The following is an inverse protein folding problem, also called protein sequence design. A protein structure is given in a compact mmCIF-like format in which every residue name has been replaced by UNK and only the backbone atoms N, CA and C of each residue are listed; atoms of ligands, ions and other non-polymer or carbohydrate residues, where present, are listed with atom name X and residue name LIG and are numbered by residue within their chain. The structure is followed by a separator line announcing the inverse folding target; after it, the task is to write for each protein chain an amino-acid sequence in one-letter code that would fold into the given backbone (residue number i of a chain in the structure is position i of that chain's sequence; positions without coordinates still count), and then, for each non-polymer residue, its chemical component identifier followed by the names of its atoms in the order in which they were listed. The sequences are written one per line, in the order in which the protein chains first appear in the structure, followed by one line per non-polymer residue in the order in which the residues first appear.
data_IF_583884373225
#
_entry.id   IF_583884373225
#
_cell.length_a   1.000
_cell.length_b   1.000
_cell.length_c   1.000
_cell.angle_alpha   90.00
_cell.angle_beta   90.00
_cell.angle_gamma   90.00
#
_symmetry.space_group_name_H-M   'P 1'
#
loop_
_entity.id
_entity.type
_entity.pdbx_description
1 polymer ?
#
# COMPACT_ATOMS: atom_id res chain seq x y z
N UNK A 1 -21.35 -65.21 -43.85
CA UNK A 1 -20.76 -64.54 -42.67
C UNK A 1 -19.94 -63.36 -42.81
N UNK A 2 -20.45 -62.57 -41.82
CA UNK A 2 -20.01 -61.26 -41.60
C UNK A 2 -20.81 -60.87 -40.39
N UNK A 3 -20.19 -60.81 -39.79
CA UNK A 3 -20.51 -60.17 -37.63
C UNK A 3 -20.24 -58.61 -37.68
N UNK A 4 -20.56 -57.60 -37.22
CA UNK A 4 -20.66 -56.54 -37.55
C UNK A 4 -20.61 -56.12 -35.98
N UNK A 5 -19.79 -56.48 -35.41
CA UNK A 5 -19.48 -55.86 -34.06
C UNK A 5 -19.58 -54.50 -33.75
N UNK A 6 -20.71 -54.02 -33.28
CA UNK A 6 -20.84 -52.23 -32.67
C UNK A 6 -20.26 -52.58 -31.15
N UNK A 7 -19.29 -51.62 -31.05
CA UNK A 7 -18.71 -51.53 -29.79
C UNK A 7 -19.41 -50.21 -29.48
N UNK A 8 -19.82 -50.13 -28.32
CA UNK A 8 -20.25 -48.71 -27.68
C UNK A 8 -19.15 -48.50 -26.32
N UNK A 9 -18.70 -47.40 -26.82
CA UNK A 9 -17.73 -46.75 -25.89
C UNK A 9 -18.42 -46.22 -25.24
N UNK A 10 -18.77 -46.27 -23.54
CA UNK A 10 -19.21 -45.66 -23.04
C UNK A 10 -18.12 -44.72 -22.30
N UNK A 11 -18.63 -43.49 -22.26
CA UNK A 11 -17.94 -42.24 -21.98
C UNK A 11 -18.40 -41.85 -20.62
N UNK A 12 -17.55 -42.52 -19.18
CA UNK A 12 -17.54 -42.11 -18.12
C UNK A 12 -17.51 -40.73 -17.58
N UNK A 13 -18.25 -40.03 -17.77
CA UNK A 13 -18.53 -38.43 -17.66
C UNK A 13 -18.55 -38.33 -16.44
N UNK A 14 -17.12 -38.04 -15.59
CA UNK A 14 -17.00 -38.15 -14.01
C UNK A 14 -17.16 -36.34 -13.65
N UNK A 15 -18.21 -36.31 -12.00
CA UNK A 15 -19.05 -35.30 -11.89
C UNK A 15 -17.77 -33.93 -11.79
N UNK A 16 -17.64 -33.04 -12.43
CA UNK A 16 -17.13 -32.17 -11.58
C UNK A 16 -17.08 -31.53 -10.36
N UNK A 17 -16.07 -32.10 -9.71
CA UNK A 17 -16.03 -31.87 -8.20
C UNK A 17 -15.64 -30.21 -7.87
N UNK A 18 -17.01 -29.27 -7.75
CA UNK A 18 -16.58 -28.13 -7.59
C UNK A 18 -15.21 -27.99 -6.51
N UNK A 19 -14.59 -27.49 -7.37
CA UNK A 19 -13.06 -27.13 -6.69
C UNK A 19 -13.29 -25.88 -5.89
N UNK A 20 -13.17 -26.07 -4.90
CA UNK A 20 -13.27 -25.38 -3.78
C UNK A 20 -11.81 -25.21 -2.70
N UNK A 21 -11.33 -23.62 -2.66
CA UNK A 21 -10.43 -23.28 -1.55
C UNK A 21 -10.14 -24.17 -0.05
N UNK A 22 -9.42 -24.22 0.80
CA UNK A 22 -9.40 -24.96 1.82
C UNK A 22 -8.85 -23.83 2.73
N UNK A 23 -9.28 -23.69 4.01
CA UNK A 23 -8.80 -23.51 5.08
C UNK A 23 -8.20 -24.21 6.07
N UNK A 24 -7.24 -24.47 6.47
CA UNK A 24 -7.19 -25.51 7.77
C UNK A 24 -6.10 -25.03 8.90
N UNK A 25 -5.79 -26.00 10.11
CA UNK A 25 -4.77 -25.60 10.55
C UNK A 25 -3.61 -26.51 9.90
N UNK A 26 -2.62 -25.89 10.03
CA UNK A 26 -1.09 -26.38 9.43
C UNK A 26 -0.08 -26.29 10.88
N UNK A 27 -0.01 -26.54 11.85
CA UNK A 27 1.06 -26.23 13.22
C UNK A 27 0.44 -25.46 13.52
N UNK A 28 1.14 -24.27 13.90
CA UNK A 28 0.65 -22.78 14.65
C UNK A 28 -0.06 -21.94 13.68
N UNK A 29 -0.22 -22.25 12.60
CA UNK A 29 -0.72 -21.05 11.45
C UNK A 29 -1.93 -21.75 10.86
N UNK A 30 -3.13 -21.20 10.89
CA UNK A 30 -3.52 -21.72 9.50
C UNK A 30 -3.25 -21.03 8.43
N UNK A 31 -3.77 -21.85 7.12
CA UNK A 31 -3.09 -21.96 6.30
C UNK A 31 -4.30 -21.91 5.23
N UNK A 32 -4.84 -20.93 4.51
CA UNK A 32 -5.79 -21.13 3.08
C UNK A 32 -4.54 -21.38 1.83
N UNK A 33 -5.79 -21.90 1.25
CA UNK A 33 -5.03 -22.75 -0.17
C UNK A 33 -6.67 -22.44 -1.53
N UNK A 34 -6.28 -21.69 -2.27
CA UNK A 34 -7.05 -21.32 -3.55
C UNK A 34 -7.39 -23.05 -3.75
N UNK A 35 -8.30 -22.94 -4.68
CA UNK A 35 -8.68 -24.66 -5.88
C UNK A 35 -8.06 -23.49 -6.68
N UNK A 36 -7.48 -24.89 -7.82
CA UNK A 36 -6.87 -24.13 -9.49
C UNK A 36 -8.24 -23.46 -9.87
N UNK A 37 -7.59 -21.91 -10.79
CA UNK A 37 -8.59 -21.14 -11.09
C UNK A 37 -9.58 -21.04 -10.53
N UNK A 38 -9.96 -20.53 -9.43
CA UNK A 38 -10.52 -20.05 -8.41
C UNK A 38 -10.42 -18.47 -8.10
N UNK A 39 -11.71 -17.59 -8.74
CA UNK A 39 -11.61 -16.41 -7.92
C UNK A 39 -11.62 -16.28 -6.58
N UNK A 40 -11.32 -15.97 -5.78
CA UNK A 40 -11.37 -15.86 -4.32
C UNK A 40 -11.80 -14.21 -3.82
N UNK A 41 -13.12 -14.67 -2.88
CA UNK A 41 -13.79 -13.01 -2.53
C UNK A 41 -14.31 -13.58 -0.83
N UNK A 42 -13.49 -13.44 0.30
CA UNK A 42 -13.76 -13.71 1.19
C UNK A 42 -13.51 -12.26 2.43
N UNK A 43 -13.86 -12.32 3.50
CA UNK A 43 -13.92 -11.46 4.57
C UNK A 43 -13.75 -12.60 5.54
N UNK A 44 -12.50 -12.69 6.22
CA UNK A 44 -11.46 -13.54 7.61
C UNK A 44 -11.59 -12.16 8.81
N UNK A 45 -11.95 -12.29 9.97
CA UNK A 45 -12.14 -11.35 11.24
C UNK A 45 -11.65 -12.20 12.40
N UNK A 46 -11.12 -11.87 13.10
CA UNK A 46 -10.97 -12.94 14.34
C UNK A 46 -12.30 -12.12 15.73
N UNK A 47 -12.74 -12.99 15.91
CA UNK A 47 -13.90 -12.86 16.67
C UNK A 47 -14.07 -13.91 17.79
N UNK A 48 -13.67 -13.22 19.45
CA UNK A 48 -13.64 -14.21 20.44
C UNK A 48 -12.81 -15.49 20.36
N UNK A 49 -11.70 -14.91 20.02
CA UNK A 49 -10.29 -16.20 20.02
C UNK A 49 -10.53 -17.60 18.98
N UNK A 50 -11.62 -17.10 17.69
CA UNK A 50 -11.54 -18.11 16.13
C UNK A 50 -11.04 -16.48 15.23
N UNK A 51 -10.35 -17.18 14.37
CA UNK A 51 -11.04 -16.73 13.13
C UNK A 51 -12.17 -16.82 12.08
N UNK A 52 -12.97 -16.22 11.96
CA UNK A 52 -14.02 -16.23 11.29
C UNK A 52 -13.89 -15.63 9.77
N UNK A 53 -14.21 -16.75 9.10
CA UNK A 53 -14.29 -16.73 7.25
C UNK A 53 -15.62 -16.43 6.60
N UNK A 54 -15.74 -15.36 6.00
CA UNK A 54 -17.40 -15.58 5.21
C UNK A 54 -16.89 -15.21 4.03
N UNK A 55 -17.08 -16.13 3.24
CA UNK A 55 -16.82 -16.01 1.71
C UNK A 55 -17.62 -17.37 1.12
N UNK A 56 -17.07 -17.32 -0.37
CA UNK A 56 -18.00 -18.60 -1.38
C UNK A 56 -16.66 -18.99 -1.49
N UNK A 57 -17.17 -20.61 -2.09
CA UNK A 57 -16.24 -21.48 -2.62
C UNK A 57 -14.86 -22.14 -1.66
N UNK A 58 -15.36 -21.84 -0.05
CA UNK A 58 -13.96 -21.87 0.92
C UNK A 58 -14.63 -23.47 1.90
N UNK A 59 -13.92 -24.56 1.91
CA UNK A 59 -14.14 -25.31 2.62
C UNK A 59 -13.40 -25.59 3.88
N UNK A 60 -13.79 -25.72 4.95
CA UNK A 60 -12.84 -26.32 6.28
C UNK A 60 -12.47 -27.30 6.48
N UNK A 61 -11.17 -27.16 6.25
CA UNK A 61 -10.10 -28.21 6.69
C UNK A 61 -10.11 -28.74 8.13
N UNK A 62 -8.68 -29.40 8.51
CA UNK A 62 -8.47 -29.45 10.18
C UNK A 62 -8.46 -28.34 10.73
N UNK A 63 -9.24 -28.67 11.92
CA UNK A 63 -9.05 -27.32 13.04
C UNK A 63 -10.01 -25.97 12.84
N UNK A 64 -10.66 -26.17 11.67
CA UNK A 64 -11.60 -25.15 11.26
C UNK A 64 -13.08 -25.98 10.67
N UNK A 65 -14.57 -25.30 10.84
CA UNK A 65 -15.50 -26.00 10.79
C UNK A 65 -17.01 -24.72 10.82
N UNK A 66 -18.29 -25.65 9.92
CA UNK A 66 -19.01 -24.48 10.10
C UNK A 66 -19.52 -23.72 8.85
N UNK A 67 -20.71 -23.76 7.84
CA UNK A 67 -21.05 -23.04 6.68
C UNK A 67 -20.41 -21.76 6.89
N UNK A 68 -20.27 -20.82 8.23
CA UNK A 68 -19.58 -19.60 8.55
C UNK A 68 -18.41 -20.32 9.00
N UNK A 69 -16.70 -20.41 8.16
CA UNK A 69 -15.97 -20.95 8.94
C UNK A 69 -15.71 -20.48 10.09
N UNK A 70 -15.28 -21.08 11.22
CA UNK A 70 -14.43 -20.81 12.29
C UNK A 70 -13.85 -21.58 12.60
N UNK A 71 -12.32 -21.24 12.85
CA UNK A 71 -11.36 -21.91 12.86
C UNK A 71 -10.85 -21.25 14.44
N UNK A 72 -10.44 -22.08 15.54
CA UNK A 72 -9.93 -21.80 16.84
C UNK A 72 -8.14 -21.66 16.41
N UNK A 73 -7.54 -20.19 17.44
CA UNK A 73 -6.38 -19.33 17.52
C UNK A 73 -5.95 -20.08 18.32
N UNK A 74 -6.57 -21.11 19.43
CA UNK A 74 -5.73 -21.81 20.71
C UNK A 74 -4.10 -22.11 19.48
N UNK A 75 -3.43 -21.78 20.33
CA UNK A 75 -2.06 -21.88 19.53
C UNK A 75 -1.48 -21.13 18.27
N UNK A 76 -2.50 -20.65 17.74
CA UNK A 76 -1.96 -20.11 16.41
C UNK A 76 -1.54 -18.44 16.52
N UNK A 77 -0.24 -18.93 15.51
CA UNK A 77 0.51 -17.76 15.15
C UNK A 77 0.47 -16.69 14.56
N UNK A 78 -0.41 -16.97 13.34
CA UNK A 78 -0.58 -16.50 12.00
C UNK A 78 -1.63 -17.33 11.06
N UNK A 79 -2.02 -16.41 9.95
CA UNK A 79 -2.63 -16.82 9.04
C UNK A 79 -1.52 -16.42 7.64
N UNK A 80 -1.43 -17.77 6.29
CA UNK A 80 -0.80 -17.86 5.72
C UNK A 80 -1.68 -17.96 4.75
N UNK A 81 -2.03 -17.19 2.99
CA UNK A 81 -2.98 -17.07 2.13
C UNK A 81 -2.39 -17.64 0.96
N UNK A 82 -2.44 -18.57 0.11
CA UNK A 82 -2.14 -18.65 -1.34
C UNK A 82 -3.50 -18.41 -1.97
N UNK A 83 -4.23 -17.38 -2.32
CA UNK A 83 -5.08 -17.03 -3.49
C UNK A 83 -4.62 -17.54 -4.77
N UNK A 84 -3.41 -18.23 -5.94
CA UNK A 84 -3.52 -18.76 -6.40
C UNK A 84 -3.88 -17.75 -8.00
N UNK A 85 -4.16 -18.65 -9.07
CA UNK A 85 -4.75 -17.75 -10.08
C UNK A 85 -5.89 -17.10 -10.21
N UNK A 86 -6.72 -16.16 -10.45
CA UNK A 86 -7.74 -15.48 -10.71
C UNK A 86 -7.67 -14.29 -9.98
N UNK A 87 -8.84 -13.35 -9.91
CA UNK A 87 -9.00 -12.57 -9.94
C UNK A 87 -9.66 -12.04 -8.18
N UNK A 88 -8.69 -11.91 -7.10
CA UNK A 88 -9.14 -12.37 -6.03
C UNK A 88 -9.73 -10.57 -5.08
N UNK A 89 -10.54 -10.80 -3.84
CA UNK A 89 -10.97 -9.90 -3.40
C UNK A 89 -10.97 -9.86 -1.97
N UNK A 90 -9.82 -9.77 -1.29
CA UNK A 90 -9.40 -10.40 0.00
C UNK A 90 -9.82 -9.16 0.98
N UNK A 91 -10.72 -9.18 2.27
CA UNK A 91 -10.37 -8.26 3.83
C UNK A 91 -10.11 -9.07 4.98
N UNK A 92 -8.67 -9.18 4.99
CA UNK A 92 -8.69 -9.44 6.45
C UNK A 92 -8.33 -8.72 7.06
N UNK A 93 -8.88 -8.86 8.82
CA UNK A 93 -8.84 -8.55 9.89
C UNK A 93 -8.71 -8.66 11.08
N UNK A 94 -7.77 -8.82 11.78
CA UNK A 94 -6.85 -9.98 13.14
C UNK A 94 -6.05 -9.02 13.46
N UNK A 95 -5.62 -9.78 14.76
CA UNK A 95 -4.90 -10.34 15.41
C UNK A 95 -3.55 -10.93 15.27
N UNK A 96 -3.69 -11.69 14.13
CA UNK A 96 -2.56 -12.73 13.62
C UNK A 96 -1.82 -11.97 12.54
N UNK A 97 -0.20 -12.50 12.55
CA UNK A 97 0.78 -12.02 11.96
C UNK A 97 0.02 -12.33 10.20
N UNK A 98 0.28 -12.24 9.06
CA UNK A 98 -0.19 -12.40 7.82
C UNK A 98 0.83 -12.33 7.00
N UNK A 99 0.92 -13.44 6.13
CA UNK A 99 2.04 -14.08 5.01
C UNK A 99 0.69 -14.08 3.82
N UNK A 100 0.57 -13.55 3.11
CA UNK A 100 -0.15 -13.37 1.76
C UNK A 100 0.76 -13.46 0.72
N UNK A 101 0.06 -14.52 -0.40
CA UNK A 101 1.00 -14.50 -1.80
C UNK A 101 -0.96 -14.15 -2.50
N UNK A 102 -0.67 -13.57 -3.41
CA UNK A 102 -2.34 -13.25 -3.91
C UNK A 102 -2.40 -14.22 -5.61
N UNK A 103 -0.83 -13.74 -5.97
CA UNK A 103 -0.39 -15.02 -7.12
C UNK A 103 -1.02 -13.99 -8.39
N UNK A 104 -1.27 -14.92 -9.78
CA UNK A 104 -1.20 -14.48 -10.91
C UNK A 104 -2.82 -14.17 -11.32
N UNK A 105 -3.21 -12.25 -11.63
CA UNK A 105 -4.48 -12.06 -11.01
C UNK A 105 -4.14 -10.41 -11.05
N UNK A 106 -5.60 -9.58 -11.45
CA UNK A 106 -6.01 -8.13 -11.18
C UNK A 106 -6.52 -8.25 -9.51
N UNK A 107 -5.47 -8.08 -8.49
CA UNK A 107 -5.96 -8.95 -7.04
C UNK A 107 -6.33 -7.40 -5.94
N UNK A 108 -6.99 -7.62 -5.23
CA UNK A 108 -7.54 -6.65 -4.12
C UNK A 108 -7.16 -7.19 -2.91
N UNK A 109 -6.18 -6.79 -2.17
CA UNK A 109 -6.27 -7.13 -0.53
C UNK A 109 -6.64 -6.03 0.54
N UNK A 110 -7.12 -6.06 0.89
CA UNK A 110 -7.54 -4.87 2.17
C UNK A 110 -7.39 -5.54 4.03
N UNK A 111 -6.24 -5.08 4.39
CA UNK A 111 -5.71 -5.94 5.70
C UNK A 111 -5.59 -4.74 6.78
N UNK A 112 -5.59 -5.74 8.00
CA UNK A 112 -5.16 -5.43 9.51
C UNK A 112 -4.59 -6.22 10.00
N UNK A 113 -3.29 -5.90 10.70
CA UNK A 113 -2.66 -7.14 11.33
C UNK A 113 -1.57 -6.06 11.95
N UNK A 114 -1.17 -6.92 12.79
CA UNK A 114 0.17 -6.97 13.82
C UNK A 114 1.47 -6.59 12.88
N UNK A 115 1.54 -7.40 11.56
CA UNK A 115 2.94 -7.68 10.89
C UNK A 115 2.13 -8.15 9.52
N UNK A 116 2.89 -7.92 8.56
CA UNK A 116 2.55 -8.19 7.35
C UNK A 116 3.61 -8.87 6.42
N UNK A 117 3.68 -9.72 5.50
CA UNK A 117 4.50 -9.56 4.39
C UNK A 117 3.46 -10.45 2.87
N UNK A 118 3.32 -9.58 2.07
CA UNK A 118 2.47 -9.64 1.27
C UNK A 118 2.80 -9.69 -0.25
N UNK A 119 3.02 -10.76 -1.03
CA UNK A 119 3.18 -10.57 -2.62
C UNK A 119 2.17 -10.65 -3.36
N UNK A 120 1.41 -9.47 -4.19
CA UNK A 120 0.51 -9.33 -4.66
C UNK A 120 1.19 -10.31 -6.61
N UNK A 121 1.68 -10.21 -7.01
CA UNK A 121 2.60 -11.46 -8.48
C UNK A 121 2.38 -10.54 -9.14
N UNK A 122 1.82 -11.39 -10.26
CA UNK A 122 1.69 -10.97 -11.70
C UNK A 122 0.27 -10.31 -11.98
N UNK A 123 -0.12 -9.10 -12.36
CA UNK A 123 -1.13 -8.18 -12.65
C UNK A 123 -1.33 -7.18 -12.36
N UNK A 124 -2.65 -6.26 -11.84
CA UNK A 124 -2.63 -5.16 -11.70
C UNK A 124 -3.51 -5.18 -10.22
N UNK A 125 -2.52 -5.03 -9.24
CA UNK A 125 -2.94 -5.56 -7.75
C UNK A 125 -3.17 -4.30 -6.94
N UNK A 126 -3.86 -4.53 -5.88
CA UNK A 126 -4.71 -3.20 -5.36
C UNK A 126 -4.20 -3.82 -3.21
N UNK A 127 -2.97 -3.38 -2.88
CA UNK A 127 -2.69 -3.69 -1.36
C UNK A 127 -3.22 -2.70 -0.71
N UNK A 128 -4.06 -2.82 0.25
CA UNK A 128 -4.51 -1.29 1.12
C UNK A 128 -4.15 -2.03 2.45
N UNK A 129 -2.99 -1.55 3.57
CA UNK A 129 -3.42 -1.65 4.71
C UNK A 129 -4.05 -0.46 5.68
N UNK A 130 -5.17 -0.66 6.69
CA UNK A 130 -5.52 0.26 7.18
C UNK A 130 -5.06 0.08 8.82
N UNK A 131 -3.61 -0.07 8.98
CA UNK A 131 -3.34 0.22 10.27
C UNK A 131 -3.09 1.11 10.83
N UNK A 132 -3.80 1.25 12.23
CA UNK A 132 -3.51 2.44 12.85
C UNK A 132 -2.96 2.55 13.77
N UNK A 133 -2.48 3.44 15.13
CA UNK A 133 -1.50 3.46 15.95
C UNK A 133 -0.88 2.44 16.73
N UNK A 134 -1.72 0.99 16.49
CA UNK A 134 -2.13 -0.35 17.18
C UNK A 134 -1.02 -1.28 17.00
N UNK A 135 -1.54 -1.09 15.27
CA UNK A 135 -0.56 -2.50 15.03
C UNK A 135 0.39 -1.83 13.53
N UNK A 136 1.75 -1.49 14.31
CA UNK A 136 2.64 -0.56 13.57
C UNK A 136 3.99 -1.54 13.00
N UNK A 137 3.76 -2.99 12.64
CA UNK A 137 4.23 -3.61 11.44
C UNK A 137 5.24 -4.54 12.42
N UNK A 138 6.41 -5.08 11.93
CA UNK A 138 7.03 -4.79 10.27
C UNK A 138 5.61 -4.78 8.98
N UNK A 139 5.88 -4.81 8.12
CA UNK A 139 5.11 -4.70 6.61
C UNK A 139 6.13 -4.72 5.65
N UNK A 140 6.25 -5.77 5.01
CA UNK A 140 6.23 -5.58 3.39
C UNK A 140 5.63 -6.35 2.34
N UNK A 141 5.63 -5.19 1.63
CA UNK A 141 4.27 -5.25 0.76
C UNK A 141 5.05 -5.13 -0.70
N UNK A 142 4.79 -6.22 -1.71
CA UNK A 142 5.64 -6.07 -3.12
C UNK A 142 4.30 -6.97 -3.73
N UNK A 143 4.31 -5.56 -4.90
CA UNK A 143 3.50 -5.43 -5.92
C UNK A 143 3.76 -6.78 -7.26
N UNK A 144 5.34 -7.11 -7.47
CA UNK A 144 5.12 -7.81 -8.09
C UNK A 144 5.26 -7.09 -9.66
N UNK A 145 5.24 -8.20 -10.92
CA UNK A 145 4.72 -7.05 -12.43
C UNK A 145 3.65 -6.70 -12.27
N UNK A 146 3.62 -5.62 -12.64
CA UNK A 146 2.39 -4.93 -12.91
C UNK A 146 2.19 -3.56 -12.74
N UNK A 147 1.22 -2.86 -12.85
CA UNK A 147 0.87 -1.99 -12.48
C UNK A 147 0.10 -1.07 -11.28
N UNK A 148 0.48 -1.58 -10.11
CA UNK A 148 0.08 -2.06 -8.96
C UNK A 148 0.06 -0.71 -7.88
N UNK A 149 -0.36 -1.01 -6.80
CA UNK A 149 -0.97 0.08 -5.59
C UNK A 149 -1.14 -0.52 -4.68
N UNK A 150 -0.07 -0.01 -3.77
CA UNK A 150 0.35 -0.35 -2.56
C UNK A 150 0.29 0.93 -1.94
N UNK A 151 -0.67 0.94 -0.80
CA UNK A 151 -1.03 2.14 0.39
C UNK A 151 -0.57 1.41 1.51
N UNK A 152 -0.40 2.10 2.51
CA UNK A 152 0.24 1.71 3.93
C UNK A 152 -0.26 3.24 4.77
N UNK A 153 -1.46 2.95 5.72
CA UNK A 153 -1.93 3.42 7.29
C UNK A 153 -0.98 2.96 7.95
N UNK A 154 -0.44 3.95 8.62
CA UNK A 154 0.53 4.04 9.85
C UNK A 154 1.74 3.74 9.74
N UNK A 155 2.55 3.75 10.61
CA UNK A 155 4.12 4.12 10.62
C UNK A 155 4.95 3.06 11.85
N UNK A 156 6.03 2.81 11.64
CA UNK A 156 6.88 1.51 12.30
C UNK A 156 7.75 1.16 11.53
N UNK A 157 8.80 0.48 12.69
CA UNK A 157 10.09 0.15 12.40
C UNK A 157 9.89 -1.52 11.31
N UNK A 158 10.94 -1.09 10.01
CA UNK A 158 11.17 -1.84 9.42
C UNK A 158 9.84 -1.80 7.94
N UNK A 159 9.36 -1.15 7.97
CA UNK A 159 8.51 -1.43 6.81
C UNK A 159 8.65 -0.51 5.12
N UNK A 160 8.44 -1.76 4.88
CA UNK A 160 9.07 -1.31 3.28
C UNK A 160 7.53 -1.84 2.20
N UNK A 161 7.71 -1.14 1.01
CA UNK A 161 6.95 -1.17 -0.06
C UNK A 161 7.51 -1.33 -1.26
N UNK A 162 7.62 -2.90 -1.70
CA UNK A 162 7.85 -2.75 -3.59
C UNK A 162 6.81 -2.75 -4.40
N UNK A 163 7.34 -1.95 -5.25
CA UNK A 163 6.29 -1.56 -6.69
C UNK A 163 6.58 -2.64 -7.07
N UNK A 164 7.76 -2.82 -8.29
CA UNK A 164 8.25 -3.90 -8.99
C UNK A 164 8.74 -3.64 -10.85
N UNK A 165 8.07 -4.63 -11.84
CA UNK A 165 7.93 -3.92 -13.02
C UNK A 165 6.62 -3.16 -13.21
N UNK A 166 6.41 -2.23 -13.63
CA UNK A 166 5.44 -1.71 -13.97
C UNK A 166 5.45 -0.09 -13.77
N UNK A 167 3.80 0.48 -13.62
CA UNK A 167 3.97 2.18 -13.58
C UNK A 167 3.31 2.09 -11.84
N UNK A 168 3.55 1.67 -10.91
CA UNK A 168 3.38 1.77 -9.91
C UNK A 168 3.29 2.61 -8.30
N UNK A 169 1.53 2.88 -7.85
CA UNK A 169 1.65 3.67 -6.81
C UNK A 169 1.71 3.38 -5.75
N UNK A 170 2.62 3.81 -4.77
CA UNK A 170 3.49 3.76 -3.41
C UNK A 170 2.69 4.92 -2.80
N UNK A 171 2.17 4.42 -1.79
CA UNK A 171 2.23 5.68 -0.64
C UNK A 171 2.16 4.97 0.65
N UNK A 172 1.97 6.23 1.72
CA UNK A 172 2.03 6.38 3.06
C UNK A 172 0.98 6.95 3.44
N UNK A 173 -0.22 6.77 3.88
CA UNK A 173 -1.43 7.56 4.54
C UNK A 173 -1.00 7.85 5.83
N UNK A 174 -2.01 8.84 6.81
CA UNK A 174 -1.85 9.06 7.64
C UNK A 174 -0.26 9.40 8.44
N UNK A 175 0.07 10.54 8.74
CA UNK A 175 1.41 10.84 9.71
C UNK A 175 1.66 10.64 10.75
N UNK A 176 2.52 9.08 10.92
CA UNK A 176 2.89 8.19 12.13
C UNK A 176 3.29 9.33 13.42
N UNK A 177 2.92 9.74 14.14
CA UNK A 177 3.77 10.54 15.48
C UNK A 177 5.02 10.06 15.73
N UNK A 178 5.50 9.16 15.43
CA UNK A 178 6.95 8.13 15.29
C UNK A 178 8.02 8.36 15.01
N UNK A 179 7.90 9.01 14.03
CA UNK A 179 9.21 9.62 13.19
C UNK A 179 9.75 8.26 12.07
N UNK A 180 8.95 7.27 12.52
CA UNK A 180 9.26 6.24 11.50
C UNK A 180 9.91 6.31 10.38
N UNK A 181 11.08 6.16 9.11
CA UNK A 181 10.64 5.65 7.81
C UNK A 181 10.47 4.35 7.27
N UNK A 182 9.76 4.78 6.13
CA UNK A 182 9.26 3.60 5.37
C UNK A 182 10.40 3.80 4.00
N UNK A 183 10.22 2.72 3.85
CA UNK A 183 11.64 2.21 2.55
C UNK A 183 10.12 1.98 1.53
N UNK A 184 10.40 2.78 0.55
CA UNK A 184 9.69 2.66 -0.90
C UNK A 184 10.63 2.58 -1.93
N UNK A 185 10.45 1.37 -2.60
CA UNK A 185 11.23 0.49 -3.60
C UNK A 185 10.45 0.31 -5.04
N UNK A 186 10.33 1.49 -5.80
CA UNK A 186 9.63 1.44 -6.96
C UNK A 186 9.78 0.59 -7.87
N UNK A 187 11.04 0.13 -8.09
CA UNK A 187 11.47 -0.88 -9.20
C UNK A 187 11.46 0.06 -10.49
N UNK A 188 11.46 -0.54 -11.66
CA UNK A 188 11.30 -0.36 -13.54
C UNK A 188 9.78 -0.10 -14.18
N UNK A 189 9.63 1.34 -13.93
CA UNK A 189 8.91 1.95 -14.98
C UNK A 189 8.03 3.42 -14.36
N UNK A 190 7.27 3.82 -15.01
CA UNK A 190 6.51 5.45 -14.51
C UNK A 190 5.83 5.36 -13.09
N UNK A 191 6.47 5.45 -11.98
CA UNK A 191 6.16 5.11 -10.59
C UNK A 191 5.70 6.11 -10.63
N UNK A 192 4.74 6.40 -9.24
CA UNK A 192 4.21 7.36 -8.64
C UNK A 192 4.62 7.31 -6.99
N UNK A 193 5.29 8.21 -6.21
CA UNK A 193 5.36 7.88 -4.87
C UNK A 193 4.48 8.87 -4.14
N UNK A 194 4.36 8.16 -2.93
CA UNK A 194 3.43 9.66 -2.28
C UNK A 194 4.06 9.71 -0.42
N UNK A 195 5.54 10.04 -0.47
CA UNK A 195 5.97 10.25 1.03
C UNK A 195 5.60 11.18 2.36
N UNK A 196 6.83 11.17 3.42
CA UNK A 196 7.09 12.31 3.91
C UNK A 196 8.50 12.42 4.05
N UNK A 197 9.08 13.52 4.50
CA UNK A 197 10.65 13.76 4.43
C UNK A 197 11.67 12.72 5.50
N UNK A 198 11.02 12.26 6.12
CA UNK A 198 11.73 10.82 6.39
C UNK A 198 11.77 9.61 6.15
N UNK A 199 10.72 9.57 4.69
CA UNK A 199 10.91 7.69 4.34
C UNK A 199 12.13 8.35 3.17
N UNK A 200 12.55 6.30 2.76
CA UNK A 200 13.87 6.53 1.92
C UNK A 200 13.30 5.77 0.61
N UNK A 201 13.26 6.81 -0.42
CA UNK A 201 12.85 7.22 -1.43
C UNK A 201 13.84 5.90 -2.20
N UNK A 202 14.15 4.32 -2.53
CA UNK A 202 15.31 3.59 -3.06
C UNK A 202 15.11 3.88 -4.64
N UNK A 203 15.63 2.80 -5.37
CA UNK A 203 15.74 2.75 -6.73
C UNK A 203 14.39 2.55 -7.57
N UNK A 204 14.40 3.09 -8.42
CA UNK A 204 12.73 3.14 -9.78
C UNK A 204 12.32 5.04 -8.87
N UNK A 205 12.27 4.75 -7.69
CA UNK A 205 11.22 5.72 -6.67
C UNK A 205 11.75 7.38 -6.80
N UNK A 206 10.91 8.03 -7.92
CA UNK A 206 11.42 9.33 -7.98
C UNK A 206 13.25 9.66 -8.41
N UNK A 207 13.51 9.08 -9.19
CA UNK A 207 14.97 9.44 -9.33
C UNK A 207 15.51 10.96 -9.17
N UNK A 208 14.53 12.12 -9.40
CA UNK A 208 14.69 13.61 -9.67
C UNK A 208 14.54 13.69 -8.01
N UNK A 209 14.56 13.35 -6.37
CA UNK A 209 14.22 13.92 -5.81
C UNK A 209 14.72 12.73 -4.31
N UNK A 210 15.90 13.02 -3.97
CA UNK A 210 16.51 12.97 -2.75
C UNK A 210 16.56 13.85 -1.69
N UNK A 211 17.51 13.07 -0.43
CA UNK A 211 17.28 13.91 0.76
C UNK A 211 16.75 15.13 1.40
N UNK A 212 15.18 14.84 1.36
CA UNK A 212 14.14 15.63 1.65
C UNK A 212 14.09 15.83 2.86
N UNK A 213 14.91 16.97 3.31
CA UNK A 213 14.58 17.18 4.96
C UNK A 213 12.94 17.68 5.16
N UNK A 214 12.31 17.65 6.89
CA UNK A 214 11.14 17.80 6.76
C UNK A 214 11.76 19.44 7.56
N UNK A 215 11.87 20.56 7.07
CA UNK A 215 12.40 21.91 8.00
C UNK A 215 10.80 22.08 9.12
N UNK A 216 11.70 22.26 10.04
CA UNK A 216 10.67 22.67 11.09
C UNK A 216 9.74 24.26 11.16
N UNK A 217 10.71 25.01 10.24
CA UNK A 217 10.40 26.23 9.74
C UNK A 217 10.83 26.47 8.22
N UNK A 218 9.58 26.71 7.57
CA UNK A 218 9.87 27.14 6.16
C UNK A 218 10.20 28.58 6.05
N UNK A 219 11.76 28.73 6.10
CA UNK A 219 12.46 30.14 6.01
C UNK A 219 12.06 30.75 4.41
N UNK A 220 12.56 32.18 4.22
CA UNK A 220 12.11 32.59 3.04
C UNK A 220 12.89 31.58 2.03
N UNK A 221 13.95 31.20 2.33
CA UNK A 221 15.05 29.83 1.27
C UNK A 221 14.67 29.03 1.51
N UNK A 222 13.91 28.14 0.46
CA UNK A 222 13.49 26.56 0.98
C UNK A 222 15.05 25.65 0.43
N UNK A 223 15.58 25.02 1.19
CA UNK A 223 16.67 24.26 0.92
C UNK A 223 16.40 22.86 1.23
N UNK A 224 15.26 22.36 1.10
CA UNK A 224 14.93 20.84 1.02
C UNK A 224 15.30 19.78 -0.18
N UNK A 225 15.81 18.94 0.10
CA UNK A 225 16.55 17.46 -1.17
C UNK A 225 17.36 18.51 -1.88
N UNK A 226 17.53 17.26 -2.70
CA UNK A 226 18.59 17.45 -4.23
C UNK A 226 17.62 16.57 -5.03
N UNK A 227 17.64 16.96 -6.43
CA UNK A 227 17.79 16.21 -7.44
C UNK A 227 18.60 15.92 -8.56
N UNK A 228 18.39 14.34 -8.63
CA UNK A 228 19.62 13.65 -9.06
C UNK A 228 19.57 14.00 -10.89
N UNK A 229 18.61 14.35 -10.77
CA UNK A 229 18.42 14.39 -12.50
C UNK A 229 17.55 15.96 -12.78
N UNK A 230 17.34 16.90 -14.09
CA UNK A 230 16.97 18.00 -13.76
C UNK A 230 15.52 17.38 -13.94
N UNK A 231 14.45 18.14 -13.36
CA UNK A 231 13.12 18.09 -13.15
C UNK A 231 11.88 19.57 -13.37
N UNK A 232 10.74 19.21 -13.82
CA UNK A 232 9.82 20.16 -13.46
C UNK A 232 9.42 19.91 -11.68
N UNK A 233 9.80 21.21 -11.27
CA UNK A 233 9.13 21.09 -9.79
C UNK A 233 8.24 21.88 -9.67
N UNK A 234 6.56 21.22 -8.78
CA UNK A 234 5.70 22.25 -8.44
C UNK A 234 5.79 21.90 -6.65
N UNK A 235 6.11 23.03 -6.17
CA UNK A 235 5.82 24.08 -4.67
C UNK A 235 4.78 24.08 -4.36
N UNK A 236 3.67 23.26 -3.50
CA UNK A 236 2.63 24.18 -3.11
C UNK A 236 2.55 24.25 -1.68
N UNK A 237 2.19 25.77 -1.64
CA UNK A 237 2.11 25.86 0.17
C UNK A 237 0.64 25.82 0.73
N UNK A 238 0.25 25.34 1.55
CA UNK A 238 -1.54 25.28 2.08
C UNK A 238 -1.68 25.18 3.41
N UNK A 239 -2.67 26.00 3.49
CA UNK A 239 -3.18 26.63 5.27
C UNK A 239 -3.51 25.34 5.57
N UNK A 240 -3.12 24.93 7.13
CA UNK A 240 -3.78 24.28 8.15
C UNK A 240 -5.40 24.57 8.61
N UNK A 241 -6.29 24.26 8.05
CA UNK A 241 -7.69 25.43 8.68
C UNK A 241 -7.89 24.12 10.08
N UNK A 242 -7.44 24.76 11.26
CA UNK A 242 -8.26 24.58 12.92
C UNK A 242 -9.40 23.83 12.87
N UNK A 243 -9.80 22.35 13.11
CA UNK A 243 -10.86 21.69 12.91
C UNK A 243 -11.67 21.28 11.65
N UNK A 244 -11.04 21.53 11.11
CA UNK A 244 -11.19 20.61 9.76
C UNK A 244 -10.38 19.18 9.63
N UNK A 245 -10.92 17.98 9.84
CA UNK A 245 -10.84 16.89 9.78
C UNK A 245 -10.34 16.62 8.35
N UNK A 246 -10.64 17.30 7.11
CA UNK A 246 -10.31 17.20 5.86
C UNK A 246 -8.99 17.56 5.30
N UNK A 247 -8.87 17.10 4.46
CA UNK A 247 -7.68 17.35 3.65
C UNK A 247 -7.76 19.23 2.65
N UNK A 248 -9.11 19.56 2.85
CA UNK A 248 -9.42 20.63 2.02
C UNK A 248 -8.44 21.93 2.56
N UNK A 249 -7.34 21.98 2.40
CA UNK A 249 -6.26 22.90 2.54
C UNK A 249 -6.28 24.36 1.65
N UNK A 250 -6.21 25.57 2.11
CA UNK A 250 -6.56 26.56 1.33
C UNK A 250 -4.78 26.90 0.78
N UNK A 251 -4.99 27.06 -0.79
CA UNK A 251 -3.88 26.94 -1.22
C UNK A 251 -3.00 28.23 -1.04
N UNK A 252 -2.35 28.60 -0.12
CA UNK A 252 -1.73 29.89 -0.24
C UNK A 252 -0.46 30.34 -1.18
N UNK A 253 -0.02 29.35 -1.80
CA UNK A 253 1.36 30.04 -2.49
C UNK A 253 1.37 28.33 -3.80
N UNK A 254 1.79 28.33 -4.74
CA UNK A 254 1.67 27.63 -5.74
C UNK A 254 2.72 28.16 -6.90
N UNK A 255 3.72 27.43 -7.08
CA UNK A 255 4.74 27.32 -8.28
C UNK A 255 5.62 26.13 -9.02
N UNK A 256 5.35 26.15 -10.27
CA UNK A 256 5.79 25.48 -10.86
C UNK A 256 7.07 25.99 -11.22
N UNK A 257 8.01 25.69 -11.18
CA UNK A 257 9.41 25.66 -12.43
C UNK A 257 10.33 24.66 -12.73
N UNK A 258 11.47 24.73 -13.80
CA UNK A 258 12.11 23.85 -14.12
C UNK A 258 13.83 24.07 -13.17
N UNK A 259 14.22 22.95 -12.32
CA UNK A 259 14.87 23.29 -11.77
C UNK A 259 16.36 21.79 -12.37
N UNK A 260 17.30 22.24 -12.29
CA UNK A 260 19.10 21.35 -12.92
C UNK A 260 18.82 20.38 -12.12
N UNK A 261 19.91 19.57 -12.48
CA UNK A 261 20.23 19.12 -11.09
C UNK A 261 21.13 19.32 -10.00
N UNK A 262 20.95 18.67 -8.64
CA UNK A 262 21.60 19.45 -7.96
C UNK A 262 20.59 20.13 -6.60
N UNK A 263 20.60 20.73 -5.70
CA UNK A 263 20.39 21.25 -4.26
C UNK A 263 18.84 21.71 -4.65
N UNK A 264 17.81 21.31 -4.34
CA UNK A 264 16.33 22.20 -4.31
C UNK A 264 16.58 23.32 -3.95
N UNK A 265 16.42 24.39 -4.66
CA UNK A 265 15.95 25.59 -3.83
C UNK A 265 14.79 26.08 -4.81
N UNK A 266 14.02 26.80 -3.76
CA UNK A 266 12.88 27.61 -4.09
C UNK A 266 13.28 28.56 -3.00
N UNK A 267 12.66 29.96 -3.28
CA UNK A 267 12.25 31.33 -2.64
C UNK A 267 10.98 32.07 -2.46
N UNK A 268 10.40 31.61 -0.85
CA UNK A 268 9.24 32.46 -0.64
C UNK A 268 8.98 33.85 -0.78
N UNK A 269 8.74 34.73 -1.87
CA UNK A 269 8.02 36.15 -1.65
C UNK A 269 7.16 36.22 -1.27
N UNK A 270 6.96 37.26 -0.06
CA UNK A 270 5.79 38.19 0.32
C UNK A 270 4.95 38.70 0.33
N UNK A 271 3.80 38.55 0.03
CA UNK A 271 3.34 40.13 -0.32
C UNK A 271 2.88 40.87 1.17
N UNK A 272 2.38 42.51 0.64
CA UNK A 272 2.33 43.18 2.07
C UNK A 272 0.94 42.40 2.94
N UNK A 273 0.15 41.93 2.39
CA UNK A 273 -0.91 40.99 3.33
C UNK A 273 -0.67 39.70 3.76
N UNK A 274 0.22 39.33 3.19
CA UNK A 274 1.15 38.13 3.90
C UNK A 274 2.12 38.51 4.74
N UNK A 275 2.92 39.53 4.63
CA UNK A 275 3.53 40.16 5.88
C UNK A 275 2.68 40.25 7.22
N UNK A 276 1.54 40.65 6.78
CA UNK A 276 0.44 41.39 8.38
C UNK A 276 -0.05 40.06 8.71
N UNK A 277 -0.26 39.22 7.63
CA UNK A 277 -0.56 37.78 8.22
C UNK A 277 0.39 37.35 9.41
N UNK A 278 2.18 36.95 8.88
CA UNK A 278 2.81 36.84 9.62
C UNK A 278 3.13 37.67 10.78
N UNK A 279 2.68 38.77 10.94
CA UNK A 279 3.01 39.18 12.11
C UNK A 279 1.83 39.23 13.44
N UNK A 280 1.04 38.62 12.63
CA UNK A 280 -0.16 37.93 13.25
C UNK A 280 0.15 36.89 13.89
N UNK A 281 0.02 36.06 12.89
CA UNK A 281 0.48 34.46 13.37
C UNK A 281 1.97 34.04 12.62
N UNK A 282 3.59 34.49 13.74
CA UNK A 282 4.10 33.99 12.92
C UNK A 282 4.81 32.62 13.16
N UNK A 283 3.88 31.62 13.50
CA UNK A 283 4.04 30.34 12.95
C UNK A 283 2.80 29.80 12.85
N UNK A 284 2.25 30.15 11.62
CA UNK A 284 1.61 29.62 10.42
C UNK A 284 1.81 28.18 10.19
N UNK A 285 1.37 27.43 10.64
CA UNK A 285 1.24 25.66 10.26
C UNK A 285 0.83 25.69 8.92
N UNK A 286 1.84 25.23 7.66
CA UNK A 286 1.49 25.02 6.74
C UNK A 286 2.11 23.36 6.66
N UNK A 287 1.34 23.39 5.05
CA UNK A 287 1.60 21.84 4.45
C UNK A 287 2.46 22.65 3.35
N UNK A 288 3.62 22.17 3.17
CA UNK A 288 4.55 21.96 1.90
C UNK A 288 4.17 20.71 0.87
N UNK A 289 3.73 20.65 -0.35
CA UNK A 289 3.79 19.64 -0.96
C UNK A 289 5.17 20.35 -2.30
N UNK A 290 5.99 19.23 -1.96
CA UNK A 290 7.03 19.19 -3.54
C UNK A 290 6.84 17.87 -4.76
N UNK A 291 6.54 18.46 -5.59
CA UNK A 291 6.29 17.25 -6.81
C UNK A 291 7.10 17.81 -7.37
N UNK A 292 7.94 16.26 -8.15
CA UNK A 292 8.54 16.76 -9.10
C UNK A 292 8.14 15.77 -10.25
N UNK A 293 8.56 15.99 -11.51
CA UNK A 293 8.59 15.01 -12.91
C UNK A 293 9.20 15.07 -13.48
N UNK A 294 9.53 13.75 -13.72
CA UNK A 294 11.08 13.95 -14.89
C UNK A 294 10.58 12.49 -16.00
N UNK A 295 10.79 13.52 -17.15
CA UNK A 295 9.96 12.75 -18.01
C UNK A 295 8.04 12.01 -17.90
N UNK A 296 8.22 11.19 -17.66
CA UNK A 296 7.05 10.99 -17.28
C UNK A 296 6.79 10.67 -15.49
N UNK A 297 7.49 9.81 -15.10
CA UNK A 297 7.67 9.61 -13.54
C UNK A 297 7.41 10.75 -12.90
N UNK A 298 7.17 10.64 -11.22
CA UNK A 298 6.15 11.85 -10.72
C UNK A 298 6.85 11.32 -9.28
N UNK A 299 7.36 11.89 -8.19
CA UNK A 299 7.39 11.69 -6.64
C UNK A 299 6.36 12.68 -6.37
N UNK A 300 5.45 12.77 -5.08
CA UNK A 300 5.11 13.43 -4.21
C UNK A 300 5.59 13.33 -2.68
N UNK A 301 6.39 14.56 -2.08
CA UNK A 301 6.68 14.62 -0.58
C UNK A 301 5.78 15.55 0.18
N UNK A 302 5.15 14.93 1.16
CA UNK A 302 4.34 16.13 1.98
C UNK A 302 5.03 15.89 3.12
N UNK A 303 4.68 17.64 3.71
CA UNK A 303 5.48 17.64 5.46
C UNK A 303 4.47 18.88 5.80
N UNK A 304 4.53 18.86 7.03
CA UNK A 304 3.97 20.02 8.38
C UNK A 304 5.39 20.54 8.53
N UNK A 305 4.90 22.29 8.40
CA UNK A 305 6.26 23.22 8.71
C UNK A 305 5.01 24.57 9.27
N UNK A 306 6.28 25.35 9.67
CA UNK A 306 5.64 26.29 10.13
C UNK A 306 6.23 27.82 9.22
N UNK A 307 5.49 28.61 8.78
CA UNK A 307 5.85 29.97 8.22
C UNK A 307 6.48 31.14 8.99
N UNK A 308 7.26 31.38 9.26
CA UNK A 308 8.51 31.93 10.30
C UNK A 308 9.50 32.78 10.08
#
# INVERSE_FOLDING_TARGET
MKWLGCVLALLLVAPATAQAGTLAREGTELVYRSAPEQADAFLATVDRGALVVQGRGITPGEGCGGTVIRCSLDGITGLRVFAGDGNDELQIKGSLALAVDLGPGDDVLNFTAPAAVVSAGDGRDRVDSFNSEHYVGPFQLDGGPGDDTLIQAGRGPGMTLIGGDGNDTLGVLLVGIDGYAVDLVCGAGEDRTIGEPQDRLGEGCATALTDVTSPRRVSRTFREGRLATPARVTVTLRRRIPGSGSLEQAVIARRTFSAPAGPLRAQLRTTAAGRRWLRRDPKLPVFVRVQTRTRSERAEVWFESRLG
#
